data_IF_733795706720
#
_entry.id   IF_733795706720
#
_cell.length_a   1.000
_cell.length_b   1.000
_cell.length_c   1.000
_cell.angle_alpha   90.00
_cell.angle_beta   90.00
_cell.angle_gamma   90.00
#
_symmetry.space_group_name_H-M   'P 1'
#
loop_
_entity.id
_entity.type
_entity.pdbx_description
1 polymer ?
#
# COMPACT_ATOMS: atom_id res chain seq x y z
N UNK A 1 3.18 -30.75 -8.87
CA UNK A 1 2.42 -28.86 -8.27
C UNK A 1 3.06 -29.07 -7.24
N UNK A 2 3.99 -27.46 -7.30
CA UNK A 2 4.03 -26.86 -5.80
C UNK A 2 2.95 -26.70 -5.31
N UNK A 3 2.98 -26.75 -4.06
CA UNK A 3 1.72 -26.76 -3.34
C UNK A 3 1.33 -25.45 -2.63
N UNK A 4 0.45 -24.81 -3.35
CA UNK A 4 0.10 -23.21 -3.19
C UNK A 4 -0.34 -22.51 -1.68
N UNK A 5 0.02 -23.25 -0.64
CA UNK A 5 -0.23 -22.83 0.41
C UNK A 5 0.64 -21.47 0.72
N UNK A 6 1.68 -21.12 0.35
CA UNK A 6 2.33 -20.67 0.35
C UNK A 6 2.05 -18.43 0.07
N UNK A 7 0.95 -19.01 -1.07
CA UNK A 7 0.24 -17.93 -1.58
C UNK A 7 -1.06 -17.57 -0.75
N UNK A 8 -0.34 -16.45 -0.44
CA UNK A 8 -1.56 -15.41 0.85
C UNK A 8 -2.72 -15.11 0.01
N UNK A 9 -3.46 -16.28 0.03
CA UNK A 9 -5.34 -16.62 -0.11
C UNK A 9 -5.25 -16.26 1.21
N UNK A 10 -6.79 -15.38 1.33
CA UNK A 10 -7.28 -15.00 2.50
C UNK A 10 -7.87 -16.35 3.17
N UNK A 11 -7.21 -17.33 3.02
CA UNK A 11 -7.57 -18.78 3.13
C UNK A 11 -6.77 -18.49 4.28
N UNK A 12 -7.38 -18.37 5.76
CA UNK A 12 -7.12 -19.09 6.71
C UNK A 12 -7.98 -18.64 7.74
N UNK A 13 -9.05 -17.19 7.81
CA UNK A 13 -10.07 -16.74 8.60
C UNK A 13 -11.21 -17.21 8.21
N UNK A 14 -11.62 -18.13 9.37
CA UNK A 14 -13.10 -18.25 9.26
C UNK A 14 -13.73 -17.50 9.34
N UNK A 15 -15.67 -17.11 8.51
CA UNK A 15 -15.93 -15.73 8.44
C UNK A 15 -16.53 -15.32 10.11
N UNK A 16 -16.58 -16.45 10.98
CA UNK A 16 -16.25 -16.11 12.43
C UNK A 16 -14.84 -15.54 12.95
N UNK A 17 -13.68 -15.74 12.83
CA UNK A 17 -12.54 -15.26 12.81
C UNK A 17 -12.01 -13.97 12.26
N UNK A 18 -12.51 -13.85 11.06
CA UNK A 18 -12.57 -12.94 10.63
C UNK A 18 -13.69 -11.59 11.21
N UNK A 19 -14.63 -11.73 11.93
CA UNK A 19 -15.56 -10.96 12.01
C UNK A 19 -15.37 -10.61 13.77
N UNK A 20 -14.88 -11.59 14.47
CA UNK A 20 -13.66 -11.04 15.76
C UNK A 20 -12.72 -10.75 15.99
N UNK A 21 -12.02 -10.42 14.77
CA UNK A 21 -10.54 -9.55 14.27
C UNK A 21 -11.17 -8.31 14.08
N UNK A 22 -12.49 -7.87 12.95
CA UNK A 22 -12.77 -6.91 12.50
C UNK A 22 -13.38 -6.21 13.79
N UNK A 23 -13.91 -7.03 15.03
CA UNK A 23 -14.89 -6.34 16.01
C UNK A 23 -13.63 -5.88 17.15
N UNK A 24 -12.18 -6.09 17.33
CA UNK A 24 -11.51 -5.88 18.23
C UNK A 24 -10.56 -4.60 18.01
N UNK A 25 -10.89 -3.95 16.93
CA UNK A 25 -10.36 -2.04 17.14
C UNK A 25 -10.94 -1.08 15.70
N UNK A 26 -11.17 -0.13 16.04
CA UNK A 26 -11.99 1.16 15.09
C UNK A 26 -11.49 1.20 13.54
N UNK A 27 -9.79 1.17 13.53
CA UNK A 27 -9.60 0.65 12.30
C UNK A 27 -9.68 -0.62 11.80
N UNK A 28 -10.14 -1.35 12.27
CA UNK A 28 -9.95 -2.52 11.78
C UNK A 28 -11.73 -3.09 11.29
N UNK A 29 -12.69 -2.61 11.21
CA UNK A 29 -13.39 -1.93 10.80
C UNK A 29 -13.12 -1.63 8.84
N UNK A 30 -11.78 -1.21 8.66
CA UNK A 30 -11.79 -0.66 7.34
C UNK A 30 -12.12 -2.13 6.53
N UNK A 31 -12.66 -1.97 5.29
CA UNK A 31 -12.63 -2.95 3.76
C UNK A 31 -11.83 -1.99 2.67
N UNK A 32 -12.12 -2.25 1.38
CA UNK A 32 -12.14 -1.85 0.52
C UNK A 32 -13.65 -1.04 0.50
N UNK A 33 -14.46 -1.82 0.47
CA UNK A 33 -15.47 -1.06 0.48
C UNK A 33 -16.27 0.25 1.18
N UNK A 34 -15.26 0.06 2.42
CA UNK A 34 -15.12 1.11 3.22
C UNK A 34 -14.44 2.50 3.41
N UNK A 35 -13.28 2.15 3.09
CA UNK A 35 -12.06 2.81 3.35
C UNK A 35 -11.76 3.30 2.06
N UNK A 36 -11.66 2.47 1.10
CA UNK A 36 -11.39 2.79 -0.37
C UNK A 36 -12.29 3.55 -1.44
N UNK A 37 -12.25 4.12 -1.96
CA UNK A 37 -13.44 4.88 -3.02
C UNK A 37 -13.07 4.20 -4.54
N UNK A 38 -14.00 2.94 -4.65
CA UNK A 38 -13.94 2.31 -5.67
C UNK A 38 -14.49 3.18 -7.08
N UNK A 39 -15.43 4.06 -6.35
CA UNK A 39 -16.02 4.64 -7.75
C UNK A 39 -15.24 6.10 -8.70
N UNK A 40 -13.46 6.27 -8.20
CA UNK A 40 -12.61 6.87 -8.41
C UNK A 40 -11.76 6.40 -9.47
N UNK A 41 -11.94 4.95 -9.55
CA UNK A 41 -11.45 4.28 -10.50
C UNK A 41 -12.32 3.37 -11.91
N UNK A 42 -13.27 4.04 -11.35
CA UNK A 42 -14.39 3.29 -12.34
C UNK A 42 -14.62 3.69 -13.99
N UNK A 43 -13.31 3.48 -14.79
CA UNK A 43 -13.27 3.76 -16.36
C UNK A 43 -13.54 2.48 -17.04
N UNK A 44 -14.76 1.74 -17.29
CA UNK A 44 -15.59 1.27 -17.98
C UNK A 44 -14.65 0.05 -18.11
N UNK A 45 -13.72 -0.61 -17.07
CA UNK A 45 -13.35 -1.58 -16.85
C UNK A 45 -12.03 -1.95 -17.75
N UNK A 46 -11.48 -1.30 -18.64
CA UNK A 46 -10.49 -1.21 -19.60
C UNK A 46 -9.39 -0.30 -19.29
N UNK A 47 -9.34 0.63 -18.72
CA UNK A 47 -8.40 1.42 -18.27
C UNK A 47 -7.94 1.17 -17.38
N UNK A 48 -6.39 1.60 -16.97
CA UNK A 48 -5.42 1.32 -15.62
C UNK A 48 -6.10 2.12 -14.24
N UNK A 49 -5.74 1.58 -13.46
CA UNK A 49 -6.27 3.29 -12.42
C UNK A 49 -5.38 4.16 -11.79
N UNK A 50 -6.11 5.53 -12.44
CA UNK A 50 -5.56 6.47 -12.75
C UNK A 50 -4.64 6.62 -11.29
N UNK A 51 -3.40 7.40 -11.57
CA UNK A 51 -2.06 7.59 -10.04
C UNK A 51 -1.65 8.75 -10.40
N UNK A 52 -2.29 9.43 -8.78
CA UNK A 52 -1.26 10.66 -8.29
C UNK A 52 0.24 10.35 -7.84
N UNK A 53 0.87 11.13 -8.02
CA UNK A 53 2.51 10.93 -6.92
C UNK A 53 3.00 12.07 -6.78
N UNK A 54 2.90 12.24 -5.42
CA UNK A 54 3.66 13.19 -4.90
C UNK A 54 4.73 14.14 -5.29
N UNK A 55 4.79 15.33 -5.56
CA UNK A 55 6.04 16.10 -6.47
C UNK A 55 7.24 16.10 -4.92
N UNK A 56 7.28 15.80 -3.31
CA UNK A 56 7.97 16.30 -2.85
C UNK A 56 9.53 14.84 -2.94
N UNK A 57 10.58 14.70 -3.10
CA UNK A 57 11.43 13.57 -3.27
C UNK A 57 11.79 12.66 -2.35
N UNK A 58 11.34 11.82 -2.14
CA UNK A 58 11.52 10.85 -0.72
C UNK A 58 12.73 10.95 -0.60
N UNK A 59 13.20 11.79 0.90
CA UNK A 59 14.14 11.82 1.78
C UNK A 59 15.45 10.98 1.71
N UNK A 60 15.06 9.53 1.74
CA UNK A 60 15.60 8.12 1.44
C UNK A 60 15.83 7.85 0.03
N UNK A 61 17.53 7.53 -0.58
CA UNK A 61 18.03 7.11 -1.62
C UNK A 61 16.93 5.41 -2.13
N UNK A 62 17.24 4.85 -1.59
CA UNK A 62 16.04 3.80 -1.72
C UNK A 62 14.75 3.96 -2.26
N UNK A 63 13.49 4.89 -1.74
CA UNK A 63 12.49 5.50 -2.37
C UNK A 63 13.20 6.44 -3.18
N UNK A 64 14.16 7.40 -3.74
CA UNK A 64 13.98 8.67 -4.69
C UNK A 64 14.04 8.28 -6.03
N UNK A 65 14.38 6.73 -6.33
CA UNK A 65 14.22 6.49 -7.85
C UNK A 65 12.61 6.35 -8.45
N UNK A 66 11.76 5.87 -6.88
CA UNK A 66 10.30 4.80 -7.46
C UNK A 66 9.13 5.80 -7.86
N UNK A 67 9.25 7.16 -7.39
CA UNK A 67 8.27 8.18 -7.98
C UNK A 67 8.95 8.43 -9.35
N UNK A 68 9.67 8.55 -9.95
CA UNK A 68 10.21 8.98 -11.50
C UNK A 68 10.13 7.30 -12.22
N UNK A 69 10.39 6.27 -11.73
CA UNK A 69 10.08 5.07 -12.52
C UNK A 69 8.46 4.40 -12.37
N UNK A 70 7.68 4.67 -11.59
CA UNK A 70 6.39 4.97 -11.70
C UNK A 70 5.35 6.47 -12.34
N UNK A 71 6.47 7.53 -12.60
CA UNK A 71 6.10 8.38 -13.48
C UNK A 71 5.86 7.44 -15.29
N UNK A 72 7.51 7.41 -15.35
CA UNK A 72 7.64 6.92 -16.87
C UNK A 72 6.68 5.52 -17.12
N UNK A 73 7.10 3.91 -16.55
CA UNK A 73 6.41 3.67 -16.65
C UNK A 73 4.56 3.35 -17.01
N UNK A 74 3.94 4.29 -15.92
CA UNK A 74 2.57 4.69 -15.98
C UNK A 74 2.04 5.78 -16.49
N UNK A 75 2.82 6.82 -17.15
CA UNK A 75 2.62 8.00 -17.98
C UNK A 75 1.40 8.11 -18.26
N UNK A 76 0.35 7.40 -19.19
CA UNK A 76 -0.84 7.62 -19.40
C UNK A 76 -1.80 7.43 -18.66
N UNK A 77 -1.28 6.93 -17.54
CA UNK A 77 -2.12 6.88 -15.80
C UNK A 77 -1.94 7.87 -15.18
N UNK A 78 -1.39 9.00 -15.32
CA UNK A 78 -0.95 9.95 -14.24
C UNK A 78 -1.77 11.01 -14.34
N UNK A 79 -2.03 11.75 -13.20
CA UNK A 79 -3.09 12.36 -13.04
C UNK A 79 -2.36 13.68 -12.69
N UNK A 80 -3.22 14.34 -12.84
CA UNK A 80 -2.42 16.26 -12.61
C UNK A 80 -2.58 16.47 -11.07
N UNK A 81 -3.28 16.04 -10.76
CA UNK A 81 -4.24 16.04 -8.94
C UNK A 81 -4.40 15.02 -8.14
N UNK A 82 -4.22 14.99 -7.37
CA UNK A 82 -4.69 13.47 -6.45
C UNK A 82 -6.21 13.28 -6.53
N UNK A 83 -6.89 14.06 -6.28
CA UNK A 83 -8.50 14.45 -6.41
C UNK A 83 -9.13 13.64 -7.33
N UNK A 84 -8.20 13.68 -8.88
CA UNK A 84 -8.75 13.49 -9.89
C UNK A 84 -8.08 12.05 -10.04
N UNK A 85 -7.06 11.57 -9.32
CA UNK A 85 -6.70 9.67 -9.02
C UNK A 85 -7.47 9.01 -8.42
N UNK A 86 -7.23 7.49 -9.55
CA UNK A 86 -7.98 6.64 -8.53
C UNK A 86 -7.22 6.33 -7.26
N UNK A 87 -6.07 6.10 -7.77
CA UNK A 87 -4.83 6.03 -6.31
C UNK A 87 -3.38 7.27 -5.94
N UNK A 88 -3.56 7.29 -4.68
CA UNK A 88 -2.83 8.52 -4.41
C UNK A 88 -1.36 7.89 -3.73
N UNK A 89 -0.15 8.00 -4.22
CA UNK A 89 0.82 7.73 -3.82
C UNK A 89 1.74 8.77 -3.14
N UNK A 90 1.50 8.91 -1.57
CA UNK A 90 2.59 9.48 -1.24
C UNK A 90 4.14 9.47 -0.97
N UNK A 91 4.95 10.19 -1.26
CA UNK A 91 6.52 10.12 -1.43
C UNK A 91 7.21 9.96 -0.04
N UNK A 92 6.40 10.26 1.13
CA UNK A 92 6.76 10.29 2.20
C UNK A 92 7.36 8.94 3.36
N UNK A 93 8.78 9.05 3.00
CA UNK A 93 9.24 7.91 3.68
C UNK A 93 8.84 7.44 5.39
N UNK A 94 8.11 5.91 5.13
CA UNK A 94 7.65 5.23 6.01
C UNK A 94 8.32 4.14 6.09
N UNK A 95 9.33 3.68 5.34
CA UNK A 95 10.34 2.84 5.96
C UNK A 95 11.25 3.04 7.25
N UNK A 96 11.24 2.57 7.86
CA UNK A 96 11.32 2.58 9.21
C UNK A 96 12.83 2.32 9.31
N UNK A 97 13.72 2.93 8.98
CA UNK A 97 15.28 2.39 8.55
C UNK A 97 15.01 2.09 10.37
N UNK A 98 16.13 0.67 10.20
CA UNK A 98 16.67 0.23 11.70
C UNK A 98 15.49 0.09 12.62
N UNK A 99 14.36 -0.45 12.44
CA UNK A 99 13.16 -0.55 13.52
C UNK A 99 12.91 1.34 14.09
N UNK A 100 13.62 2.23 13.91
CA UNK A 100 13.57 3.60 14.50
C UNK A 100 12.91 4.54 13.35
N UNK A 101 11.22 4.01 13.38
CA UNK A 101 10.02 5.05 12.41
C UNK A 101 10.49 6.36 12.99
N UNK A 102 11.02 7.37 12.36
CA UNK A 102 10.80 8.94 12.66
C UNK A 102 9.23 8.88 13.28
N UNK A 103 8.74 10.02 14.69
CA UNK A 103 7.59 9.70 15.00
C UNK A 103 6.96 10.71 13.94
N UNK A 104 7.70 12.04 13.53
CA UNK A 104 7.09 12.47 12.74
C UNK A 104 6.31 12.02 10.98
N UNK A 105 6.63 11.15 10.98
CA UNK A 105 5.77 10.29 9.65
C UNK A 105 4.73 9.97 9.96
N UNK A 106 4.05 10.04 10.63
CA UNK A 106 2.57 9.84 10.95
C UNK A 106 2.05 11.15 10.80
N UNK A 107 3.00 12.38 11.21
CA UNK A 107 1.92 13.47 11.31
C UNK A 107 2.03 13.80 9.82
N UNK A 108 3.53 13.84 9.28
CA UNK A 108 3.68 14.10 7.45
C UNK A 108 2.68 13.69 6.72
N UNK A 109 2.37 12.48 6.53
CA UNK A 109 1.55 11.64 6.05
C UNK A 109 0.01 12.49 6.30
N UNK A 110 -0.43 13.04 7.83
CA UNK A 110 -1.51 13.98 7.95
C UNK A 110 -1.36 15.39 7.50
N UNK A 111 -0.36 15.62 7.21
CA UNK A 111 -0.07 17.16 6.58
C UNK A 111 -0.33 16.92 5.23
N UNK A 112 -0.30 16.02 4.45
CA UNK A 112 -0.62 15.75 3.25
C UNK A 112 -1.78 16.10 2.39
N UNK A 113 -1.82 17.45 1.89
CA UNK A 113 -3.04 18.21 0.90
C UNK A 113 -4.51 17.28 0.87
N UNK A 114 -4.42 16.19 0.38
CA UNK A 114 -5.22 15.16 0.18
C UNK A 114 -5.47 14.03 1.00
N UNK A 115 -4.72 13.74 2.30
CA UNK A 115 -4.70 12.97 2.83
C UNK A 115 -6.16 13.47 3.51
N UNK A 116 -6.93 14.73 3.68
CA UNK A 116 -7.82 15.02 3.81
C UNK A 116 -8.47 14.30 5.85
N UNK A 117 -9.35 14.19 5.97
CA UNK A 117 -9.84 13.23 7.19
C UNK A 117 -9.24 11.73 7.55
N UNK A 118 -8.60 11.03 6.52
CA UNK A 118 -8.43 9.77 7.15
C UNK A 118 -6.99 9.14 5.84
N UNK A 119 -7.16 9.46 4.68
CA UNK A 119 -6.26 8.44 3.79
C UNK A 119 -6.77 7.66 3.01
N UNK A 120 -8.54 7.89 2.80
CA UNK A 120 -8.40 7.53 1.40
C UNK A 120 -8.11 7.42 0.36
N UNK A 121 -7.79 6.10 -0.22
CA UNK A 121 -7.52 5.95 -2.05
C UNK A 121 -5.93 6.23 -1.73
N UNK A 122 -5.40 6.67 -0.75
CA UNK A 122 -3.84 6.75 -0.37
C UNK A 122 -3.20 5.38 -0.16
N UNK A 123 -1.93 4.96 -1.30
CA UNK A 123 -1.53 3.80 -0.73
C UNK A 123 -0.27 4.12 -0.06
N UNK A 124 -0.05 3.63 1.11
CA UNK A 124 1.27 3.62 1.89
C UNK A 124 2.07 2.08 1.33
N UNK A 125 2.85 1.85 1.10
CA UNK A 125 4.07 0.99 0.96
C UNK A 125 5.25 0.99 1.98
N UNK A 126 5.52 0.01 2.79
CA UNK A 126 6.60 -0.41 3.64
C UNK A 126 7.23 -1.92 3.20
N UNK A 127 8.19 -1.57 3.04
CA UNK A 127 9.33 -2.59 2.46
C UNK A 127 10.26 -3.76 4.07
N UNK A 128 10.17 -2.92 5.06
CA UNK A 128 11.18 -3.44 5.96
C UNK A 128 10.17 -4.38 6.54
N UNK A 129 11.34 -5.49 7.15
CA UNK A 129 11.16 -6.64 7.29
C UNK A 129 10.65 -6.92 8.75
N UNK A 130 11.02 -6.43 9.64
CA UNK A 130 10.09 -6.14 10.68
C UNK A 130 8.98 -6.27 10.92
N UNK A 131 8.20 -7.13 11.74
CA UNK A 131 6.83 -7.21 11.93
C UNK A 131 5.91 -6.54 12.67
N UNK A 132 6.94 -6.13 13.74
CA UNK A 132 6.65 -5.05 15.10
C UNK A 132 6.12 -3.76 14.81
N UNK A 133 6.32 -2.44 13.32
CA UNK A 133 6.39 -2.03 13.09
C UNK A 133 4.77 -1.65 12.96
N UNK A 134 4.41 -0.89 14.00
CA UNK A 134 2.99 -0.28 13.70
C UNK A 134 2.96 0.95 13.21
N UNK A 135 1.83 0.70 12.33
CA UNK A 135 1.34 2.09 11.50
C UNK A 135 -0.12 1.84 11.17
N UNK A 136 -0.51 3.16 11.80
CA UNK A 136 -1.56 3.60 11.66
C UNK A 136 -1.81 4.25 10.68
N UNK A 137 -2.63 3.71 9.43
CA UNK A 137 -2.58 4.21 8.35
C UNK A 137 -4.38 4.96 7.79
N UNK A 138 -5.01 4.92 9.35
CA UNK A 138 -6.30 5.28 8.86
C UNK A 138 -7.23 4.59 8.08
N UNK A 139 -7.07 5.54 6.84
CA UNK A 139 -8.08 4.48 5.72
C UNK A 139 -7.58 4.43 4.87
N UNK A 140 -6.10 4.73 4.72
CA UNK A 140 -5.15 4.33 3.00
C UNK A 140 -5.13 2.56 3.50
N UNK A 141 -4.79 2.58 2.11
CA UNK A 141 -4.24 0.89 1.94
C UNK A 141 -2.89 0.81 2.49
N UNK A 142 -2.33 -0.25 3.15
CA UNK A 142 -1.12 -0.50 3.66
C UNK A 142 -0.85 -1.87 2.68
N UNK A 143 0.35 -2.05 1.94
CA UNK A 143 0.93 -2.41 1.64
C UNK A 143 2.40 -2.72 1.80
N UNK A 144 2.58 -3.99 2.99
CA UNK A 144 3.59 -3.93 3.89
C UNK A 144 4.40 -5.70 3.27
N UNK A 145 5.61 -5.34 3.81
CA UNK A 145 6.42 -6.89 3.51
C UNK A 145 6.53 -7.31 5.04
N UNK A 146 7.04 -8.55 5.25
CA UNK A 146 6.56 -9.15 6.93
C UNK A 146 5.28 -8.50 7.44
N UNK A 147 4.08 -8.72 6.76
CA UNK A 147 2.92 -8.14 7.99
C UNK A 147 2.51 -9.14 8.86
N UNK A 148 2.34 -8.56 9.85
CA UNK A 148 2.11 -9.02 11.39
C UNK A 148 0.28 -9.62 11.39
N UNK A 149 -0.42 -10.41 11.30
CA UNK A 149 -1.52 -11.07 11.07
C UNK A 149 -2.44 -9.65 12.37
N UNK A 150 -1.57 -9.25 13.45
CA UNK A 150 -2.49 -8.79 14.31
C UNK A 150 -2.59 -7.62 13.81
N UNK A 151 -2.40 -7.01 12.76
CA UNK A 151 -1.66 -5.53 12.22
C UNK A 151 -2.98 -5.28 11.20
N UNK A 152 -3.12 -6.55 10.43
CA UNK A 152 -3.81 -6.78 8.80
C UNK A 152 -5.29 -5.92 8.87
N UNK A 153 -5.37 -5.52 8.09
CA UNK A 153 -7.06 -4.98 7.73
C UNK A 153 -7.09 -5.83 6.93
N UNK A 154 -8.03 -7.24 6.90
CA UNK A 154 -8.43 -7.95 6.16
C UNK A 154 -9.51 -7.58 5.41
N UNK A 155 -9.45 -7.36 4.09
CA UNK A 155 -10.37 -7.04 2.94
C UNK A 155 -9.77 -5.70 3.02
N UNK A 156 -8.89 -4.81 3.52
CA UNK A 156 -7.76 -3.91 2.73
C UNK A 156 -6.83 -3.89 2.53
N UNK A 157 -5.81 -4.42 3.66
CA UNK A 157 -4.67 -4.21 3.27
C UNK A 157 -3.96 -5.50 2.75
N UNK A 158 -2.60 -5.40 2.05
CA UNK A 158 -1.83 -6.28 1.09
C UNK A 158 -0.71 -6.77 1.75
N UNK A 159 -0.45 -7.59 1.97
CA UNK A 159 1.03 -8.49 2.26
C UNK A 159 1.77 -9.03 1.13
N UNK A 160 2.42 -8.56 1.31
CA UNK A 160 3.76 -8.22 0.23
C UNK A 160 4.74 -8.77 0.43
N UNK A 161 5.35 -10.04 -0.65
CA UNK A 161 6.60 -10.76 -0.13
C UNK A 161 7.88 -9.83 -0.17
N UNK A 162 8.80 -9.96 0.71
CA UNK A 162 9.82 -9.35 0.73
C UNK A 162 10.29 -10.25 -0.56
N UNK A 163 11.18 -9.42 -1.38
CA UNK A 163 11.98 -9.52 -2.36
C UNK A 163 13.24 -10.03 -2.02
N UNK A 164 14.35 -10.81 -2.65
CA UNK A 164 15.87 -10.72 -2.09
C UNK A 164 16.23 -9.59 -3.31
N UNK A 165 17.22 -9.56 -2.11
CA UNK A 165 18.02 -7.83 -2.99
C UNK A 165 19.08 -9.13 -4.52
N UNK A 166 18.50 -8.74 -5.40
CA UNK A 166 19.18 -9.29 -6.56
C UNK A 166 18.79 -8.27 -7.66
N UNK A 167 19.41 -8.07 -9.54
CA UNK A 167 19.32 -7.85 -10.40
C UNK A 167 17.72 -8.23 -10.65
N UNK A 168 17.00 -7.40 -10.55
CA UNK A 168 15.11 -7.48 -11.55
C UNK A 168 15.92 -7.62 -13.01
N UNK A 169 15.81 -8.91 -13.30
CA UNK A 169 16.14 -9.06 -14.87
C UNK A 169 14.56 -9.24 -15.25
N UNK A 170 14.23 -8.94 -16.75
CA UNK A 170 13.15 -8.80 -17.08
C UNK A 170 13.17 -10.29 -17.49
N UNK A 171 11.80 -10.36 -16.98
CA UNK A 171 10.68 -11.95 -17.29
C UNK A 171 10.53 -12.14 -18.45
N UNK A 172 11.61 -12.45 -19.70
CA UNK A 172 10.65 -13.01 -20.67
C UNK A 172 9.89 -13.92 -20.84
N UNK A 173 9.08 -13.84 -21.42
CA UNK A 173 7.47 -15.05 -21.65
C UNK A 173 7.78 -16.33 -21.66
N UNK A 174 9.42 -16.57 -22.38
CA UNK A 174 9.87 -18.12 -22.29
C UNK A 174 10.71 -18.33 -20.86
N UNK A 175 10.41 -17.32 -20.17
CA UNK A 175 11.02 -17.87 -18.69
C UNK A 175 10.05 -18.11 -17.56
N UNK A 176 9.04 -18.20 -18.05
CA UNK A 176 7.32 -18.20 -17.25
C UNK A 176 6.85 -20.03 -17.86
#
# INVERSE_FOLDING_TARGET
SPNESWCYRDTGFSPSAQAQYRAASPDRQCSMERCFDLSRCSSNGRDPPSLFIYPEKPPSKDMALLPDCLRQCHSQAIADTAEKACLILPTVNVNCEWDQCHPATHQRLRELPSWGKSGRNHIIWDFNDAQNVKYRTDQALFIKTSMNIDHYRAGLDVPFPLLPNGVATHATPSEL
#
